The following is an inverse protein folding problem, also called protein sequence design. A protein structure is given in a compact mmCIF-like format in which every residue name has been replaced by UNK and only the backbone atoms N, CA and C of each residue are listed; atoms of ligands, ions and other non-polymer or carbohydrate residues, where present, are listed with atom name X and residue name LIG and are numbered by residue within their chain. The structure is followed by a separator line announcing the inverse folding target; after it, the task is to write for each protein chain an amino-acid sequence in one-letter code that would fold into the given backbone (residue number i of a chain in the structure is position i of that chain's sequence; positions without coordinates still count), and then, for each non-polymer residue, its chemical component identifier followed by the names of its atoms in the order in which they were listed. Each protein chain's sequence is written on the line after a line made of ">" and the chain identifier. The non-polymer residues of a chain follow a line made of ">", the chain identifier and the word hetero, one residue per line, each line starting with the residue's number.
data_IF_846263894077
#
_entry.id   IF_846263894077
#
_cell.length_a   1.000
_cell.length_b   1.000
_cell.length_c   1.000
_cell.angle_alpha   90.00
_cell.angle_beta   90.00
_cell.angle_gamma   90.00
#
_symmetry.space_group_name_H-M   'P 1'
#
loop_
_entity.id
_entity.type
_entity.pdbx_description
1 polymer ?
#
# COMPACT_ATOMS: atom_id res chain seq x y z
N UNK A 1 -8.60 -16.64 -2.87
CA UNK A 1 -9.11 -16.78 -1.76
C UNK A 1 -8.38 -15.97 -0.77
N UNK A 2 -7.02 -16.09 -0.43
CA UNK A 2 -6.33 -15.48 0.61
C UNK A 2 -6.44 -13.98 0.77
N UNK A 3 -6.78 -13.23 -0.54
CA UNK A 3 -7.10 -11.52 -0.80
C UNK A 3 -8.08 -10.96 -0.34
N UNK A 4 -9.34 -11.88 -0.39
CA UNK A 4 -10.56 -11.43 -0.10
C UNK A 4 -10.80 -11.97 1.15
N UNK A 5 -10.10 -12.75 2.22
CA UNK A 5 -9.76 -12.66 3.66
C UNK A 5 -9.26 -11.64 4.09
N UNK A 6 -8.08 -11.13 3.90
CA UNK A 6 -7.35 -9.78 3.76
C UNK A 6 -8.00 -8.39 4.04
N UNK A 7 -8.63 -8.01 2.83
CA UNK A 7 -9.38 -7.04 2.67
C UNK A 7 -10.77 -7.21 3.68
N UNK A 8 -11.21 -8.43 3.75
CA UNK A 8 -12.25 -8.57 5.31
C UNK A 8 -11.92 -8.37 6.55
N UNK A 9 -10.78 -8.36 6.82
CA UNK A 9 -10.38 -8.19 8.27
C UNK A 9 -9.63 -6.60 8.10
N UNK A 10 -9.37 -6.03 7.02
CA UNK A 10 -8.24 -4.90 6.78
C UNK A 10 -9.96 -3.56 6.88
N UNK A 11 -11.01 -4.12 6.28
CA UNK A 11 -12.12 -3.41 7.03
C UNK A 11 -12.69 -3.36 7.75
N UNK A 12 -12.21 -3.86 9.30
CA UNK A 12 -12.69 -4.08 10.64
C UNK A 12 -11.86 -3.48 11.42
N UNK A 13 -11.89 -2.01 11.82
CA UNK A 13 -11.22 -1.00 12.28
C UNK A 13 -10.49 -1.87 13.84
N UNK A 14 -11.14 -2.67 14.39
CA UNK A 14 -10.56 -3.54 15.84
C UNK A 14 -9.19 -4.32 14.94
N UNK A 15 -8.92 -4.51 14.02
CA UNK A 15 -7.60 -5.00 13.40
C UNK A 15 -6.53 -4.13 13.59
N UNK A 16 -6.87 -3.01 13.69
CA UNK A 16 -5.59 -1.14 14.12
C UNK A 16 -6.30 -1.43 16.28
N UNK A 17 -6.94 -1.59 16.29
CA UNK A 17 -7.12 -1.23 18.13
C UNK A 17 -7.38 -2.14 18.88
N UNK A 18 -7.35 -3.41 18.41
CA UNK A 18 -7.34 -4.60 19.24
C UNK A 18 -5.82 -5.59 19.09
N UNK A 19 -4.63 -5.04 18.82
CA UNK A 19 -3.54 -5.57 18.75
C UNK A 19 -3.08 -5.64 20.56
N UNK A 20 -2.54 -6.58 20.97
CA UNK A 20 -1.87 -6.86 22.28
C UNK A 20 -0.86 -6.12 22.40
N UNK A 21 -0.54 -5.55 23.82
CA UNK A 21 0.80 -5.32 24.36
C UNK A 21 1.81 -5.55 23.32
N UNK A 22 3.07 -5.17 23.24
CA UNK A 22 4.48 -5.11 22.30
C UNK A 22 5.24 -4.26 22.67
N UNK A 23 6.65 -4.56 22.59
CA UNK A 23 8.05 -4.22 23.72
C UNK A 23 8.29 -3.00 22.62
N UNK A 24 7.26 -2.69 21.56
CA UNK A 24 8.14 -1.59 20.19
C UNK A 24 6.87 -1.03 19.43
N UNK A 25 6.40 -0.30 18.79
CA UNK A 25 5.75 -0.18 17.29
C UNK A 25 5.90 -0.76 16.39
N UNK A 26 7.77 -1.50 15.94
CA UNK A 26 7.71 -2.18 15.04
C UNK A 26 7.06 -3.91 15.40
N UNK A 27 7.40 -4.31 16.54
CA UNK A 27 6.88 -5.53 17.22
C UNK A 27 5.09 -5.67 16.63
N UNK A 28 4.26 -4.17 17.21
CA UNK A 28 2.83 -4.47 16.51
C UNK A 28 2.79 -4.28 15.40
N UNK A 29 3.47 -3.68 14.50
CA UNK A 29 3.26 -3.70 13.31
C UNK A 29 3.87 -4.76 12.46
N UNK A 30 4.53 -6.05 12.68
CA UNK A 30 5.00 -7.47 12.89
C UNK A 30 3.39 -8.29 13.31
N UNK A 31 2.90 -8.24 14.58
CA UNK A 31 1.55 -8.35 15.06
C UNK A 31 0.44 -8.13 13.68
N UNK A 32 0.52 -6.78 13.14
CA UNK A 32 -0.60 -6.28 12.87
C UNK A 32 -0.76 -7.12 11.01
N UNK A 33 0.77 -7.20 10.33
CA UNK A 33 0.88 -8.12 9.24
C UNK A 33 0.72 -9.38 9.47
N UNK A 34 0.79 -9.97 10.57
CA UNK A 34 0.26 -11.21 11.07
C UNK A 34 -1.20 -12.03 10.82
N UNK A 35 -2.45 -10.66 11.99
CA UNK A 35 -3.12 -10.52 11.99
C UNK A 35 -3.97 -10.67 10.48
N UNK A 36 -3.59 -9.47 9.27
CA UNK A 36 -4.34 -9.63 8.20
C UNK A 36 -4.04 -10.40 7.34
N UNK A 37 -2.84 -11.18 7.01
CA UNK A 37 -2.31 -12.03 5.98
C UNK A 37 -1.70 -13.15 6.77
N UNK A 38 -1.87 -13.91 7.78
CA UNK A 38 -1.06 -15.06 8.32
C UNK A 38 -0.44 -16.13 7.43
N UNK A 39 -0.82 -16.64 6.14
CA UNK A 39 -0.49 -17.59 5.03
C UNK A 39 0.96 -16.79 4.58
N UNK A 40 0.66 -15.64 4.60
CA UNK A 40 1.33 -14.53 3.56
C UNK A 40 2.76 -13.98 4.29
N UNK A 41 2.49 -14.37 5.98
CA UNK A 41 3.34 -13.67 6.95
C UNK A 41 4.56 -14.91 7.40
N UNK A 42 3.86 -16.18 7.51
CA UNK A 42 4.56 -17.86 7.60
C UNK A 42 5.26 -17.80 5.94
N UNK A 43 4.99 -17.19 5.21
CA UNK A 43 5.67 -17.47 3.62
C UNK A 43 6.92 -16.44 3.48
N UNK A 44 7.10 -15.37 3.74
CA UNK A 44 7.86 -14.42 3.95
C UNK A 44 9.01 -14.70 4.36
N UNK A 45 8.64 -15.02 5.77
CA UNK A 45 9.65 -15.06 6.36
C UNK A 45 10.60 -13.83 7.67
N UNK A 46 11.32 -13.99 8.30
CA UNK A 46 11.30 -13.35 9.68
C UNK A 46 12.18 -11.81 9.05
N UNK A 47 13.32 -11.89 8.34
CA UNK A 47 14.27 -10.64 7.97
C UNK A 47 13.30 -9.86 6.45
N UNK A 48 12.85 -10.92 5.75
CA UNK A 48 12.00 -10.22 4.80
C UNK A 48 10.65 -8.95 5.41
N UNK A 49 10.13 -9.79 6.71
CA UNK A 49 8.82 -9.11 7.58
C UNK A 49 9.68 -7.72 7.97
N UNK A 50 10.86 -8.16 8.84
CA UNK A 50 11.50 -7.11 9.45
C UNK A 50 11.78 -5.55 8.63
N UNK A 51 12.26 -6.24 7.39
CA UNK A 51 12.77 -5.49 6.64
C UNK A 51 11.17 -4.58 5.85
N UNK A 52 10.29 -5.31 5.42
CA UNK A 52 9.32 -4.38 5.05
C UNK A 52 9.02 -3.60 6.15
N UNK A 53 8.45 -4.14 7.31
CA UNK A 53 8.39 -3.02 8.36
C UNK A 53 8.73 -1.51 8.50
N UNK A 54 10.48 -1.90 8.34
CA UNK A 54 11.25 -0.84 8.56
C UNK A 54 11.15 0.37 7.63
N UNK A 55 10.79 -0.45 6.19
CA UNK A 55 10.40 0.58 5.10
C UNK A 55 9.71 1.37 4.77
N UNK A 56 8.10 -0.02 5.31
CA UNK A 56 6.94 0.57 5.23
C UNK A 56 7.00 1.94 6.29
N UNK A 57 7.13 1.91 7.13
CA UNK A 57 7.39 2.91 8.66
C UNK A 57 8.21 3.77 8.21
N UNK A 58 9.16 3.77 7.74
CA UNK A 58 9.94 5.13 7.17
C UNK A 58 9.42 6.27 6.00
N UNK A 59 8.73 4.93 5.32
CA UNK A 59 8.07 5.70 4.05
C UNK A 59 6.06 6.28 4.61
N UNK A 60 5.60 5.63 5.70
CA UNK A 60 4.95 6.62 6.31
C UNK A 60 5.01 7.80 6.69
N UNK A 61 5.89 8.21 7.59
CA UNK A 61 6.64 9.18 8.08
C UNK A 61 7.19 9.76 6.80
N UNK A 62 7.67 9.59 5.83
CA UNK A 62 7.82 10.33 4.55
C UNK A 62 6.38 11.24 3.77
N UNK A 63 5.48 10.79 4.02
CA UNK A 63 4.27 11.23 3.89
C UNK A 63 3.59 12.64 5.12
N UNK A 64 3.89 11.98 6.24
CA UNK A 64 3.40 12.58 7.01
C UNK A 64 2.75 12.14 8.12
N UNK A 65 2.40 10.31 8.15
CA UNK A 65 2.10 10.10 8.55
C UNK A 65 2.67 9.05 10.03
N UNK A 66 3.14 10.07 11.28
CA UNK A 66 3.70 9.91 12.28
C UNK A 66 3.22 9.63 13.40
N UNK A 67 1.91 9.14 13.04
CA UNK A 67 0.75 8.50 14.05
C UNK A 67 1.51 7.09 14.16
N UNK A 68 1.44 5.90 15.32
CA UNK A 68 1.22 4.49 14.96
C UNK A 68 0.10 3.87 13.93
N UNK A 69 -0.92 4.65 14.56
CA UNK A 69 -2.18 4.26 13.52
C UNK A 69 -1.92 4.57 12.02
N UNK A 70 -1.46 5.04 11.54
CA UNK A 70 -0.85 5.89 10.45
C UNK A 70 -0.13 4.60 9.69
N UNK A 71 1.09 4.59 10.05
CA UNK A 71 1.97 3.79 10.38
C UNK A 71 1.24 2.02 9.85
N UNK A 72 0.63 2.02 10.52
CA UNK A 72 -0.13 0.43 10.24
C UNK A 72 -1.12 0.51 9.49
N UNK A 73 -1.80 1.67 8.77
CA UNK A 73 -2.76 1.31 7.87
C UNK A 73 -2.16 1.72 6.20
N UNK A 74 -0.74 2.28 6.40
CA UNK A 74 0.28 2.45 5.71
C UNK A 74 0.72 1.27 5.43
N UNK A 75 1.46 0.44 6.25
CA UNK A 75 2.02 -1.23 5.85
C UNK A 75 0.68 -1.66 5.98
N UNK A 76 0.06 -1.59 6.07
CA UNK A 76 -1.27 -2.48 5.82
C UNK A 76 -1.74 -2.48 4.07
N UNK A 77 -1.85 -1.37 3.63
CA UNK A 77 -1.78 -0.92 1.98
C UNK A 77 -0.32 -1.52 1.28
N UNK A 78 0.45 -1.25 2.13
CA UNK A 78 1.85 -1.99 1.36
C UNK A 78 1.50 -3.67 1.14
N UNK A 79 1.12 -4.21 2.37
CA UNK A 79 0.71 -5.38 2.03
C UNK A 79 -0.45 -6.15 0.92
N UNK A 80 -1.56 -5.33 0.74
CA UNK A 80 -2.46 -5.44 0.39
C UNK A 80 -2.30 -5.08 -1.04
N UNK A 81 -2.23 -3.93 -1.56
CA UNK A 81 -1.44 -2.93 -3.20
C UNK A 81 -0.19 -3.48 -3.84
N UNK A 82 1.02 -3.77 -2.59
CA UNK A 82 2.19 -3.71 -3.01
C UNK A 82 2.97 -2.87 -2.07
N UNK A 83 4.43 -2.79 -2.13
CA UNK A 83 5.30 -1.91 -1.82
C UNK A 83 5.22 -0.42 -3.14
N UNK A 84 5.17 0.59 -2.88
CA UNK A 84 5.25 1.71 -4.19
C UNK A 84 3.59 1.82 -4.41
N UNK A 85 2.60 1.18 -3.96
CA UNK A 85 0.84 1.79 -4.16
C UNK A 85 0.95 3.30 -3.91
N UNK A 86 1.50 3.93 -3.44
CA UNK A 86 1.78 5.50 -2.71
C UNK A 86 2.06 6.21 -4.02
N UNK A 87 2.42 5.73 -5.13
CA UNK A 87 2.97 6.44 -6.25
C UNK A 87 2.58 5.18 -7.46
N UNK A 88 1.60 4.23 -7.26
CA UNK A 88 1.34 3.33 -8.76
C UNK A 88 0.14 4.20 -9.52
N UNK A 89 0.17 4.61 -10.32
CA UNK A 89 -0.61 4.78 -11.40
C UNK A 89 -1.89 3.66 -11.17
N UNK A 90 -1.92 3.02 -10.65
CA UNK A 90 -3.21 2.13 -10.45
C UNK A 90 -3.96 2.63 -9.56
N UNK A 91 -3.48 3.34 -8.30
CA UNK A 91 -3.76 3.82 -7.18
C UNK A 91 -3.72 5.35 -6.81
N UNK A 92 -4.49 6.23 -8.14
CA UNK A 92 -4.12 7.89 -7.73
C UNK A 92 -4.49 8.56 -6.80
N UNK A 93 -5.39 7.78 -6.32
CA UNK A 93 -6.59 7.89 -5.16
C UNK A 93 -5.44 7.74 -3.79
N UNK A 94 -4.41 6.75 -3.88
CA UNK A 94 -3.27 6.87 -2.56
C UNK A 94 -2.68 7.81 -2.41
N UNK A 95 -1.97 8.61 -3.71
CA UNK A 95 -1.10 9.68 -4.10
C UNK A 95 -1.76 10.67 -4.11
N UNK A 96 -2.84 10.81 -4.14
CA UNK A 96 -4.27 12.32 -3.67
C UNK A 96 -4.06 12.76 -2.43
N UNK A 97 -4.32 11.71 -1.24
CA UNK A 97 -4.57 11.73 -0.03
C UNK A 97 -3.01 11.96 0.36
N UNK A 98 -2.22 10.95 0.33
CA UNK A 98 -0.73 11.38 1.20
C UNK A 98 -0.25 12.43 0.40
N UNK A 99 -0.27 13.34 -0.66
CA UNK A 99 0.36 14.09 -0.89
C UNK A 99 -0.66 15.68 -0.49
N UNK A 100 -1.57 15.27 -0.01
CA UNK A 100 -2.51 16.76 -0.27
C UNK A 100 -2.28 17.11 1.19
N UNK A 101 -1.80 18.98 1.29
CA UNK A 101 -1.46 19.44 1.86
C UNK A 101 -2.65 20.37 3.03
N UNK A 102 -3.99 20.00 2.45
CA UNK A 102 -4.57 20.43 3.66
C UNK A 102 -4.69 19.42 5.04
N UNK A 103 -4.50 18.64 4.54
CA UNK A 103 -4.11 17.32 5.44
C UNK A 103 -3.03 17.13 6.23
N UNK A 104 -2.97 18.28 7.22
CA UNK A 104 -1.94 18.53 8.13
C UNK A 104 -2.26 17.90 8.88
N UNK A 105 -2.75 17.44 9.40
CA UNK A 105 -2.69 16.59 10.55
C UNK A 105 -2.29 15.03 10.43
N UNK A 106 -1.58 14.59 11.26
CA UNK A 106 -1.07 13.03 10.99
C UNK A 106 -2.03 12.05 11.08
N UNK A 107 -3.60 12.45 12.26
CA UNK A 107 -4.33 11.21 12.32
C UNK A 107 -5.00 11.84 11.58
N UNK A 108 -5.84 12.80 11.09
CA UNK A 108 -6.96 13.30 9.88
C UNK A 108 -6.55 12.53 8.90
N UNK A 109 -4.79 12.75 8.48
CA UNK A 109 -4.47 12.26 6.95
C UNK A 109 -4.35 10.97 7.06
N UNK A 110 -4.05 9.81 8.22
CA UNK A 110 -3.61 8.67 8.61
C UNK A 110 -5.95 8.26 7.92
N UNK A 111 -6.51 8.98 8.88
CA UNK A 111 -8.31 8.45 8.88
C UNK A 111 -8.43 8.66 7.10
N UNK A 112 -8.18 9.89 6.51
CA UNK A 112 -8.66 9.63 5.45
C UNK A 112 -7.86 9.20 4.44
N UNK A 113 -6.68 8.48 4.58
CA UNK A 113 -6.24 7.41 3.79
C UNK A 113 -7.17 5.90 3.51
N UNK A 114 -7.38 5.82 4.98
CA UNK A 114 -8.28 4.78 5.10
C UNK A 114 -9.34 4.26 4.90
N UNK A 115 -9.99 5.86 4.96
CA UNK A 115 -11.36 5.48 4.00
C UNK A 115 -11.56 5.69 2.78
N UNK A 116 -10.78 6.08 2.02
CA UNK A 116 -10.34 6.11 0.65
C UNK A 116 -9.97 4.52 -0.10
N UNK A 117 -9.47 4.05 0.91
CA UNK A 117 -9.05 2.93 0.52
C UNK A 117 -10.09 1.94 0.72
N UNK A 118 -10.99 2.20 1.64
CA UNK A 118 -12.12 1.28 1.88
C UNK A 118 -13.19 1.26 0.75
N UNK A 119 -13.36 2.40 0.53
CA UNK A 119 -14.01 2.73 -0.59
C UNK A 119 -13.74 2.22 -2.06
N UNK A 120 -12.31 2.64 -2.13
CA UNK A 120 -11.70 1.84 -3.49
C UNK A 120 -11.15 0.78 -3.84
N UNK A 121 -11.37 -0.47 -2.55
CA UNK A 121 -11.43 -1.37 -2.48
C UNK A 121 -12.36 -2.26 -2.37
N UNK A 122 -13.41 -1.68 -2.07
CA UNK A 122 -14.76 -2.00 -2.42
C UNK A 122 -15.53 -2.49 -3.46
N UNK A 123 -15.44 -1.60 -3.89
CA UNK A 123 -15.37 -1.18 -5.31
C UNK A 123 -14.95 -1.88 -6.36
N UNK A 124 -13.49 -1.72 -6.49
CA UNK A 124 -12.59 -2.77 -7.35
C UNK A 124 -11.55 -2.93 -5.94
N UNK A 125 -11.25 -4.17 -5.91
CA UNK A 125 -10.14 -5.11 -5.19
C UNK A 125 -9.31 -5.09 -6.06
N UNK A 126 -7.64 -5.45 -5.68
CA UNK A 126 -6.89 -5.76 -6.41
C UNK A 126 -6.93 -6.75 -7.63
N UNK A 127 -6.75 -7.26 -8.34
CA UNK A 127 -6.93 -7.74 -9.38
C UNK A 127 -8.22 -7.57 -10.13
N UNK A 128 -9.03 -6.69 -9.98
CA UNK A 128 -10.42 -6.13 -10.34
C UNK A 128 -9.36 -5.60 -12.32
N UNK A 129 -10.55 -5.34 -12.99
CA UNK A 129 -10.16 -4.71 -14.60
C UNK A 129 -9.30 -2.80 -14.42
N UNK A 130 -8.80 -2.90 -13.42
CA UNK A 130 -8.24 -1.75 -13.60
C UNK A 130 -7.09 -1.75 -14.19
N UNK A 131 -6.00 -3.12 -14.23
CA UNK A 131 -5.41 -2.94 -15.07
C UNK A 131 -5.62 -2.66 -16.58
N UNK A 132 -6.38 -3.49 -16.81
CA UNK A 132 -7.13 -3.26 -18.07
C UNK A 132 -7.42 -1.94 -18.93
N UNK A 133 -8.25 -1.31 -17.91
CA UNK A 133 -8.60 0.55 -18.04
C UNK A 133 -7.57 1.39 -17.96
N UNK A 134 -6.55 1.11 -17.09
CA UNK A 134 -5.38 1.37 -17.09
C UNK A 134 -4.02 1.56 -18.80
N UNK A 135 -4.10 -0.19 -18.85
CA UNK A 135 -3.55 -0.36 -20.15
C UNK A 135 -3.98 0.71 -21.07
N UNK A 136 -5.69 0.34 -20.97
CA UNK A 136 -6.39 1.08 -22.79
C UNK A 136 -6.05 2.58 -22.71
N UNK A 137 -5.84 3.62 -21.41
CA UNK A 137 -5.66 4.68 -21.24
C UNK A 137 -3.95 5.28 -21.59
N UNK A 138 -2.69 4.19 -21.17
CA UNK A 138 -1.72 4.20 -21.55
C UNK A 138 -1.34 4.10 -22.99
N UNK A 139 -2.09 2.93 -23.79
CA UNK A 139 -1.91 3.00 -24.92
C UNK A 139 -2.36 4.31 -25.72
N UNK A 140 -3.03 5.49 -25.24
CA UNK A 140 -3.45 6.47 -26.02
C UNK A 140 -1.94 7.57 -26.09
N UNK A 141 -1.08 7.36 -24.88
CA UNK A 141 0.10 8.02 -24.71
C UNK A 141 1.00 7.52 -25.88
N UNK A 142 1.94 8.78 -26.04
CA UNK A 142 2.53 8.49 -27.45
C UNK A 142 3.69 7.69 -27.51
N UNK A 143 3.30 6.99 -28.08
CA UNK A 143 4.59 5.68 -28.37
C UNK A 143 6.11 5.81 -28.73
N UNK A 144 6.45 7.45 -28.83
CA UNK A 144 7.62 7.74 -29.45
C UNK A 144 8.54 7.88 -28.46
N UNK A 145 8.05 7.70 -26.93
CA UNK A 145 9.33 7.90 -25.98
C UNK A 145 9.52 6.18 -25.49
N UNK A 146 9.06 4.83 -26.33
CA UNK A 146 8.64 3.79 -25.92
C UNK A 146 9.65 2.96 -27.02
N UNK A 147 9.66 3.87 -28.14
CA UNK A 147 10.57 3.22 -28.90
C UNK A 147 11.96 2.84 -29.08
N UNK A 148 12.58 4.40 -28.62
CA UNK A 148 13.84 4.63 -27.94
C UNK A 148 14.82 3.27 -26.71
N UNK A 149 13.82 2.76 -26.51
CA UNK A 149 13.94 1.66 -25.48
C UNK A 149 14.91 0.25 -25.74
N UNK A 150 14.69 -0.35 -26.85
CA UNK A 150 15.28 -1.56 -27.83
C UNK A 150 15.39 -0.72 -28.81
N UNK A 151 16.26 0.24 -29.47
CA UNK A 151 16.68 0.19 -31.11
C UNK A 151 17.70 0.71 -30.93
N UNK A 152 18.97 -0.10 -30.84
CA UNK A 152 19.66 -1.14 -31.99
C UNK A 152 21.02 -1.51 -31.78
N UNK A 153 21.41 -2.63 -31.59
CA UNK A 153 22.54 -3.06 -31.49
C UNK A 153 23.87 -2.20 -32.13
N UNK A 154 24.99 -1.61 -31.56
CA UNK A 154 26.30 -1.36 -32.78
C UNK A 154 26.65 -1.87 -33.65
N UNK A 155 26.31 -1.39 -34.98
CA UNK A 155 26.76 -1.33 -35.76
C UNK A 155 28.15 -1.50 -36.43
N UNK A 156 28.72 -2.07 -36.94
CA UNK A 156 30.19 -3.04 -37.12
C UNK A 156 30.75 -2.00 -37.96
#
# INVERSE_FOLDING_TARGET
>A
QYLRQTLGVLRQPQVFDSLPEAPSVGHRLLLLLQALAPQKYQALGEDALRNLVRQGYSAARQHGLTTERGAMIYLALVLVLGTGFDRDPLYPWAAAVLANPALADPAEKAKALYAMAQAQLAECPPGCSRRVDLSKALQKLSTQSCQRIIEEPDAE
#
